data_IF_968198176688
#
_entry.id   IF_968198176688
#
_cell.length_a   1.000
_cell.length_b   1.000
_cell.length_c   1.000
_cell.angle_alpha   90.00
_cell.angle_beta   90.00
_cell.angle_gamma   90.00
#
_symmetry.space_group_name_H-M   'P 1'
#
loop_
_entity.id
_entity.type
_entity.pdbx_description
1 polymer ?
#
# COMPACT_ATOMS: atom_id res chain seq x y z
N UNK A 1 -18.18 -11.21 49.24
CA UNK A 1 -17.76 -12.35 48.80
C UNK A 1 -16.20 -11.94 47.77
N UNK A 2 -14.87 -12.81 48.30
CA UNK A 2 -13.57 -12.28 47.64
C UNK A 2 -13.92 -12.99 45.87
N UNK A 3 -13.65 -12.12 45.15
CA UNK A 3 -12.82 -12.54 44.22
C UNK A 3 -12.12 -11.05 43.19
N UNK A 4 -10.61 -11.27 43.38
CA UNK A 4 -10.38 -10.04 42.69
C UNK A 4 -9.86 -10.46 40.89
N UNK A 5 -9.91 -9.38 40.31
CA UNK A 5 -9.15 -9.32 38.92
C UNK A 5 -8.40 -7.74 38.69
N UNK A 6 -7.69 -7.96 38.76
CA UNK A 6 -6.18 -6.50 38.52
C UNK A 6 -6.06 -7.31 37.49
N UNK A 7 -5.96 -6.48 36.13
CA UNK A 7 -5.31 -6.55 34.90
C UNK A 7 -4.86 -4.87 34.47
N UNK A 8 -4.20 -4.18 35.01
CA UNK A 8 -3.35 -3.48 34.40
C UNK A 8 -2.17 -3.70 33.31
N UNK A 9 -2.23 -4.01 32.49
CA UNK A 9 -1.29 -4.30 31.64
C UNK A 9 -0.55 -3.30 31.09
N UNK A 10 0.18 -2.27 31.57
CA UNK A 10 0.77 -0.94 31.42
C UNK A 10 2.14 -2.10 30.69
N UNK A 11 1.72 -1.76 28.85
CA UNK A 11 2.50 -2.69 27.74
C UNK A 11 2.90 -1.61 26.67
N UNK A 12 1.75 -0.34 26.91
CA UNK A 12 1.09 0.14 25.15
C UNK A 12 1.78 0.86 24.51
N UNK A 13 3.16 0.77 24.39
CA UNK A 13 3.63 1.64 23.34
C UNK A 13 5.19 0.49 22.44
N UNK A 14 5.58 -0.54 22.86
CA UNK A 14 6.35 -1.54 22.13
C UNK A 14 5.19 -2.59 21.46
N UNK A 15 4.27 -2.71 22.44
CA UNK A 15 2.91 -4.18 22.32
C UNK A 15 2.30 -3.43 21.35
N UNK A 16 2.08 -2.33 20.79
CA UNK A 16 0.99 -1.47 19.69
C UNK A 16 0.95 -2.30 18.40
N UNK A 17 2.26 -2.69 18.00
CA UNK A 17 2.85 -3.06 16.44
C UNK A 17 2.78 -4.40 16.71
N UNK A 18 3.21 -5.14 17.99
CA UNK A 18 2.73 -6.80 17.83
C UNK A 18 1.65 -7.13 18.52
N UNK A 19 0.81 -8.52 17.60
CA UNK A 19 -0.26 -8.95 18.13
C UNK A 19 -0.03 -10.33 17.64
N UNK A 20 -1.06 -11.34 18.20
CA UNK A 20 -1.30 -12.59 18.10
C UNK A 20 -2.30 -12.62 16.87
N UNK A 21 -2.31 -13.49 15.75
CA UNK A 21 -3.69 -13.84 14.96
C UNK A 21 -3.48 -15.01 14.68
N UNK A 22 -4.56 -15.91 14.68
CA UNK A 22 -4.70 -16.91 14.09
C UNK A 22 -5.12 -17.39 12.31
N UNK A 23 -4.32 -18.15 11.95
CA UNK A 23 -4.15 -18.16 10.09
C UNK A 23 -3.80 -19.34 10.09
N UNK A 24 -4.81 -19.63 9.49
CA UNK A 24 -4.62 -21.35 9.27
C UNK A 24 -5.03 -22.53 9.94
N UNK A 25 -5.57 -22.26 11.27
CA UNK A 25 -5.58 -22.74 12.20
C UNK A 25 -4.70 -22.62 13.30
N UNK A 26 -2.92 -22.05 13.06
CA UNK A 26 -2.36 -21.70 13.38
C UNK A 26 -1.94 -20.21 14.33
N UNK A 27 -1.01 -20.29 15.60
CA UNK A 27 -1.16 -18.90 16.18
C UNK A 27 0.10 -18.66 15.46
N UNK A 28 -0.24 -17.43 15.19
CA UNK A 28 1.08 -16.64 14.24
C UNK A 28 0.76 -14.82 15.03
N UNK A 29 2.40 -14.62 15.52
CA UNK A 29 2.68 -13.13 15.78
C UNK A 29 2.57 -12.24 14.91
N UNK A 30 2.04 -11.39 14.39
CA UNK A 30 2.14 -10.28 13.41
C UNK A 30 2.78 -8.58 14.01
N UNK A 31 3.70 -8.66 13.32
CA UNK A 31 4.39 -7.43 13.44
C UNK A 31 4.53 -6.13 12.73
N UNK A 32 3.69 -5.47 13.14
CA UNK A 32 3.30 -4.64 11.88
C UNK A 32 4.47 -3.31 11.74
N UNK A 33 4.52 -2.25 10.91
CA UNK A 33 5.37 -1.48 11.03
C UNK A 33 6.68 -1.61 10.49
N UNK A 34 7.02 -3.20 9.86
CA UNK A 34 8.90 -3.30 9.48
C UNK A 34 8.80 -2.66 8.32
N UNK A 35 10.32 -1.70 7.94
CA UNK A 35 10.62 -0.78 7.50
C UNK A 35 11.86 -1.44 6.63
N UNK A 36 11.74 -2.42 5.00
CA UNK A 36 12.97 -3.12 4.78
C UNK A 36 13.57 -2.47 4.02
N UNK A 37 12.94 -0.84 3.48
CA UNK A 37 13.74 -0.21 2.35
C UNK A 37 13.47 1.11 2.72
N UNK A 38 14.02 2.38 2.38
CA UNK A 38 13.91 3.41 2.71
C UNK A 38 14.31 3.99 1.05
N UNK A 39 13.48 5.11 0.27
CA UNK A 39 13.81 6.06 -0.70
C UNK A 39 15.31 6.40 -0.76
N UNK A 40 15.90 6.60 -1.78
CA UNK A 40 17.23 7.09 -2.19
C UNK A 40 18.44 6.63 -1.07
N UNK A 41 18.39 5.45 -0.40
CA UNK A 41 19.45 5.00 0.73
C UNK A 41 20.30 4.39 0.08
N UNK A 42 21.55 4.82 0.47
CA UNK A 42 22.38 4.14 0.41
C UNK A 42 23.29 3.13 1.06
N UNK A 43 23.36 1.19 0.41
CA UNK A 43 23.60 0.69 1.23
C UNK A 43 24.78 -0.16 0.34
N UNK A 44 25.81 -0.49 1.12
CA UNK A 44 26.78 -1.79 0.24
C UNK A 44 27.49 -0.55 -0.73
N UNK A 45 27.83 0.82 -0.48
CA UNK A 45 28.35 1.30 -1.64
C UNK A 45 27.32 2.00 -2.87
N UNK A 46 25.91 0.94 -2.98
CA UNK A 46 25.06 1.78 -4.17
C UNK A 46 24.21 2.41 -3.77
N UNK A 47 23.29 3.15 -4.95
CA UNK A 47 21.85 3.40 -4.43
C UNK A 47 21.61 2.86 -4.79
N UNK A 48 19.90 3.08 -4.52
CA UNK A 48 18.56 2.71 -4.36
C UNK A 48 17.61 3.53 -4.84
N UNK A 49 17.09 4.04 -5.75
CA UNK A 49 16.30 5.37 -5.94
C UNK A 49 15.10 4.92 -5.55
N UNK A 50 14.31 6.00 -4.98
CA UNK A 50 12.92 6.34 -5.23
C UNK A 50 12.55 5.77 -6.66
N UNK A 51 12.61 5.47 -7.75
CA UNK A 51 11.91 5.11 -8.86
C UNK A 51 12.24 4.01 -9.08
N UNK A 52 12.98 3.51 -8.37
CA UNK A 52 13.26 1.97 -8.66
C UNK A 52 12.66 1.19 -7.71
N UNK A 53 12.62 1.72 -6.33
CA UNK A 53 12.01 0.99 -5.42
C UNK A 53 10.43 1.05 -5.26
N UNK A 54 9.49 2.19 -6.04
CA UNK A 54 8.38 2.52 -6.19
C UNK A 54 7.76 0.97 -7.46
N UNK A 55 8.87 0.96 -8.41
CA UNK A 55 8.45 -0.29 -9.37
C UNK A 55 8.81 -1.60 -8.62
N UNK A 56 9.35 -1.99 -7.52
CA UNK A 56 9.66 -3.01 -7.39
C UNK A 56 9.02 -3.47 -6.41
N UNK A 57 8.72 -2.70 -4.75
CA UNK A 57 8.54 -2.50 -3.43
C UNK A 57 7.55 -3.96 -3.69
N UNK A 58 6.70 -3.95 -4.21
CA UNK A 58 5.10 -4.88 -4.26
C UNK A 58 5.68 -6.25 -4.31
N UNK A 59 7.19 -6.27 -5.41
CA UNK A 59 7.46 -7.54 -4.97
C UNK A 59 7.88 -8.10 -4.14
N UNK A 60 7.95 -7.64 -2.48
CA UNK A 60 8.38 -8.17 -1.48
C UNK A 60 7.24 -9.13 -0.71
N UNK A 61 5.84 -8.58 -1.48
CA UNK A 61 4.42 -9.46 -0.95
C UNK A 61 4.70 -10.89 -0.75
N UNK A 62 4.35 -11.11 0.28
CA UNK A 62 4.67 -13.09 0.28
C UNK A 62 5.92 -13.34 0.82
N UNK A 63 7.04 -13.02 0.46
CA UNK A 63 8.59 -13.48 0.71
C UNK A 63 8.85 -13.80 1.82
N UNK A 64 9.69 -14.85 1.82
CA UNK A 64 9.85 -15.05 3.11
C UNK A 64 11.04 -14.19 3.55
N UNK A 65 10.98 -14.54 5.26
CA UNK A 65 11.44 -13.83 6.16
C UNK A 65 12.63 -14.71 6.72
N UNK A 66 14.01 -15.06 6.21
CA UNK A 66 14.76 -16.11 7.33
C UNK A 66 15.60 -15.03 7.90
N UNK A 67 15.62 -16.04 9.14
CA UNK A 67 16.67 -15.88 10.21
C UNK A 67 18.39 -15.71 9.22
N UNK A 68 18.77 -14.66 8.98
CA UNK A 68 20.03 -14.21 8.48
C UNK A 68 20.58 -14.42 6.79
N UNK A 69 21.14 -13.91 6.29
CA UNK A 69 21.00 -14.19 5.06
C UNK A 69 21.54 -15.43 4.20
N UNK A 70 20.38 -16.34 3.52
CA UNK A 70 20.89 -17.46 3.11
C UNK A 70 21.86 -17.40 2.21
N UNK A 71 22.91 -18.17 3.08
CA UNK A 71 24.36 -18.81 2.41
C UNK A 71 24.58 -20.20 2.53
N UNK A 72 24.93 -20.82 0.98
CA UNK A 72 24.97 -22.33 0.89
C UNK A 72 26.64 -22.67 0.38
N UNK A 73 27.27 -22.96 1.41
CA UNK A 73 28.70 -23.12 0.55
C UNK A 73 29.74 -21.80 0.85
N UNK A 74 29.22 -21.00 1.34
CA UNK A 74 30.01 -19.70 1.31
C UNK A 74 29.65 -18.89 0.08
N UNK A 75 28.45 -18.83 -0.71
CA UNK A 75 27.51 -18.41 -1.62
C UNK A 75 26.33 -17.95 -0.91
N UNK A 76 25.94 -16.71 -1.51
CA UNK A 76 24.46 -16.17 -0.98
C UNK A 76 23.61 -16.77 -2.10
N UNK A 77 22.71 -17.04 -1.48
CA UNK A 77 21.57 -18.33 -2.53
C UNK A 77 20.09 -17.46 -2.33
N UNK A 78 19.22 -17.56 -3.11
CA UNK A 78 17.79 -17.44 -3.13
C UNK A 78 17.55 -17.35 -1.68
N UNK A 79 16.41 -17.42 -0.83
CA UNK A 79 15.56 -17.88 0.47
C UNK A 79 14.71 -18.87 0.01
N UNK A 80 14.01 -19.05 -0.95
CA UNK A 80 13.11 -20.01 -2.31
C UNK A 80 13.84 -21.24 -2.65
N UNK A 81 15.21 -21.38 -2.63
CA UNK A 81 16.64 -22.78 -2.77
C UNK A 81 16.03 -23.54 -1.20
N UNK A 82 15.72 -25.10 -2.20
CA UNK A 82 15.37 -25.81 -0.76
C UNK A 82 16.44 -25.93 0.42
N UNK A 83 17.43 -26.31 -0.06
CA UNK A 83 18.78 -26.34 0.82
C UNK A 83 18.51 -25.32 2.45
N UNK A 84 18.50 -23.49 1.56
CA UNK A 84 18.12 -21.87 1.86
C UNK A 84 16.99 -22.79 3.04
N UNK A 85 15.77 -22.59 2.32
CA UNK A 85 14.63 -23.32 3.60
C UNK A 85 15.21 -24.06 4.55
N UNK A 86 15.37 -25.11 4.56
CA UNK A 86 15.59 -25.68 5.30
C UNK A 86 16.59 -25.41 6.61
N UNK A 87 17.62 -24.14 6.47
CA UNK A 87 18.19 -23.70 7.13
C UNK A 87 18.44 -22.54 7.96
N UNK A 88 17.54 -21.73 7.30
CA UNK A 88 17.72 -20.07 7.82
C UNK A 88 15.64 -19.82 7.89
N UNK A 89 14.72 -20.68 7.07
CA UNK A 89 13.62 -20.51 7.21
C UNK A 89 13.03 -20.98 8.60
N UNK A 90 12.42 -19.84 9.24
CA UNK A 90 11.78 -19.47 10.23
C UNK A 90 10.05 -20.06 10.60
N UNK A 91 9.52 -19.59 9.61
CA UNK A 91 8.26 -19.49 9.85
C UNK A 91 7.27 -18.56 9.34
N UNK A 92 8.80 -17.58 8.85
CA UNK A 92 8.21 -16.22 9.06
C UNK A 92 7.70 -15.48 6.88
N UNK A 93 7.15 -14.69 7.11
CA UNK A 93 6.86 -14.15 5.76
C UNK A 93 6.53 -12.12 6.06
N UNK A 94 6.82 -11.77 4.99
CA UNK A 94 6.50 -10.14 4.94
C UNK A 94 4.33 -10.13 4.07
N UNK A 95 3.69 -9.70 4.78
CA UNK A 95 2.46 -9.18 4.48
C UNK A 95 2.28 -7.60 4.39
N UNK A 96 1.66 -7.63 3.79
CA UNK A 96 0.62 -5.72 3.66
C UNK A 96 1.47 -4.67 3.32
N UNK A 97 2.31 -5.33 2.11
CA UNK A 97 3.34 -4.00 1.74
C UNK A 97 3.07 -3.01 0.85
N UNK A 98 3.43 -1.71 1.50
CA UNK A 98 2.57 -0.61 1.51
C UNK A 98 3.83 0.35 1.44
N UNK A 99 3.89 1.87 0.35
CA UNK A 99 4.66 2.78 0.65
C UNK A 99 3.95 3.74 1.81
N UNK A 100 5.06 4.64 2.64
CA UNK A 100 4.31 5.32 3.37
C UNK A 100 6.00 6.59 3.13
N UNK A 101 4.90 7.70 2.84
CA UNK A 101 6.06 8.58 2.54
C UNK A 101 6.95 8.03 1.91
N UNK A 102 8.41 8.35 2.13
CA UNK A 102 9.67 7.69 1.92
C UNK A 102 10.48 6.14 2.12
N UNK A 103 9.41 5.59 2.86
CA UNK A 103 9.67 4.41 3.81
C UNK A 103 8.98 3.21 2.93
N UNK A 104 8.95 2.30 2.56
CA UNK A 104 8.24 0.87 2.41
C UNK A 104 8.34 0.17 3.59
N UNK A 105 6.44 0.03 4.09
CA UNK A 105 6.35 -0.38 5.55
C UNK A 105 5.67 -2.24 4.94
N UNK A 106 6.05 -3.19 5.72
CA UNK A 106 5.39 -4.06 5.72
C UNK A 106 4.98 -4.63 7.49
N UNK A 107 4.41 -5.73 7.00
CA UNK A 107 3.82 -6.61 8.33
C UNK A 107 4.62 -7.66 8.05
N UNK A 108 5.70 -8.70 9.35
CA UNK A 108 5.75 -9.49 9.24
C UNK A 108 5.04 -10.75 10.17
N UNK A 109 4.43 -11.51 9.48
CA UNK A 109 3.79 -13.01 10.48
C UNK A 109 4.73 -14.14 10.28
N UNK A 110 4.47 -14.90 11.28
CA UNK A 110 5.84 -15.35 12.00
C UNK A 110 4.57 -16.69 12.73
N UNK A 111 5.02 -17.64 11.91
CA UNK A 111 4.25 -19.30 12.60
C UNK A 111 5.15 -19.33 13.60
N UNK A 112 3.45 -19.54 14.66
CA UNK A 112 4.44 -19.61 16.38
C UNK A 112 5.12 -21.19 16.56
N UNK A 113 4.06 -22.21 15.94
CA UNK A 113 4.78 -23.82 15.52
C UNK A 113 5.46 -23.59 14.95
N UNK A 114 5.79 -23.52 13.87
CA UNK A 114 7.09 -23.34 13.16
C UNK A 114 8.43 -22.58 13.73
N UNK A 115 8.03 -21.39 14.47
CA UNK A 115 9.22 -21.39 14.47
C UNK A 115 9.79 -21.94 16.22
N UNK A 116 8.87 -22.22 16.75
CA UNK A 116 9.14 -23.24 18.21
C UNK A 116 9.53 -24.17 17.67
N UNK A 117 9.56 -25.16 16.44
CA UNK A 117 9.95 -26.56 16.02
C UNK A 117 11.62 -25.95 15.63
N UNK A 118 12.18 -25.16 15.33
CA UNK A 118 13.75 -24.62 14.44
C UNK A 118 13.91 -23.99 15.91
N UNK A 119 15.72 -24.51 16.06
CA UNK A 119 16.78 -23.66 17.06
C UNK A 119 16.82 -21.86 16.74
N UNK A 120 16.77 -21.60 15.46
CA UNK A 120 16.58 -20.27 14.79
C UNK A 120 15.05 -19.82 15.34
N UNK A 121 14.09 -20.25 14.86
CA UNK A 121 12.93 -19.58 15.19
C UNK A 121 12.70 -19.41 16.57
N UNK A 122 13.44 -20.04 17.33
CA UNK A 122 13.26 -19.96 19.11
C UNK A 122 14.39 -18.62 19.33
N UNK A 123 15.59 -18.63 18.67
CA UNK A 123 16.23 -17.52 18.98
C UNK A 123 15.32 -16.27 18.25
N UNK A 124 14.96 -16.11 17.80
CA UNK A 124 13.93 -15.08 16.95
C UNK A 124 12.76 -14.63 18.03
N UNK A 125 11.96 -16.20 18.36
CA UNK A 125 11.05 -15.69 19.49
C UNK A 125 11.81 -15.23 20.93
N UNK A 126 12.53 -15.66 21.39
CA UNK A 126 13.26 -15.08 22.62
C UNK A 126 13.25 -13.70 22.66
N UNK A 127 13.85 -13.35 21.47
CA UNK A 127 13.82 -11.96 21.06
C UNK A 127 12.75 -10.96 20.76
N UNK A 128 11.58 -11.31 20.30
CA UNK A 128 10.51 -10.97 20.77
C UNK A 128 10.15 -11.00 21.91
N UNK A 129 9.94 -12.15 22.51
CA UNK A 129 9.56 -12.06 23.63
C UNK A 129 10.37 -11.12 24.96
N UNK A 130 11.56 -10.81 24.69
CA UNK A 130 12.71 -9.57 25.16
C UNK A 130 11.78 -8.12 25.10
N UNK A 131 12.00 -8.23 23.98
CA UNK A 131 11.27 -6.73 23.64
C UNK A 131 10.13 -6.24 24.17
N UNK A 132 9.09 -7.59 24.32
CA UNK A 132 7.75 -7.42 24.38
C UNK A 132 8.03 -6.92 26.01
N UNK A 133 8.94 -7.63 26.65
CA UNK A 133 9.46 -7.56 28.21
C UNK A 133 10.00 -6.24 28.75
N UNK A 134 10.35 -5.64 27.93
CA UNK A 134 11.04 -4.32 28.10
C UNK A 134 12.24 -4.15 28.91
N UNK A 135 12.84 -5.68 28.23
CA UNK A 135 14.50 -5.47 28.64
C UNK A 135 14.85 -4.12 27.87
N UNK A 136 15.83 -3.74 27.75
CA UNK A 136 17.12 -2.85 27.13
C UNK A 136 17.22 -3.96 25.70
N UNK A 137 16.42 -4.12 25.63
CA UNK A 137 16.65 -5.13 23.87
C UNK A 137 16.91 -4.11 22.77
N UNK A 138 18.63 -4.98 22.20
CA UNK A 138 18.27 -3.97 21.01
C UNK A 138 17.52 -4.29 20.16
N UNK A 139 17.57 -3.33 19.05
CA UNK A 139 16.27 -3.43 17.82
C UNK A 139 16.49 -4.60 17.20
N UNK A 140 15.80 -5.07 16.31
CA UNK A 140 15.78 -6.24 14.86
C UNK A 140 15.99 -5.56 14.13
N UNK A 141 17.69 -5.90 13.29
CA UNK A 141 17.69 -5.17 11.70
C UNK A 141 17.03 -6.16 11.18
N UNK A 142 16.82 -5.64 9.78
CA UNK A 142 16.22 -5.82 8.73
C UNK A 142 17.14 -5.61 7.46
N UNK A 143 17.23 -6.51 6.68
CA UNK A 143 18.36 -6.32 5.56
C UNK A 143 17.53 -6.88 4.53
N UNK A 144 17.72 -6.53 3.06
CA UNK A 144 16.93 -7.13 1.78
C UNK A 144 17.45 -7.83 0.92
N UNK A 145 17.44 -9.04 0.71
CA UNK A 145 17.59 -10.02 -0.46
C UNK A 145 17.20 -9.52 -1.95
N UNK A 146 17.82 -9.22 -3.26
CA UNK A 146 17.06 -8.94 -4.12
C UNK A 146 18.45 -9.02 -5.10
N UNK A 147 17.87 -9.15 -6.66
CA UNK A 147 18.57 -9.16 -8.05
C UNK A 147 18.37 -7.86 -8.32
N UNK A 148 19.57 -7.40 -9.09
CA UNK A 148 19.30 -5.77 -9.24
C UNK A 148 20.66 -5.86 -10.63
N UNK A 149 20.29 -4.71 -11.53
CA UNK A 149 21.64 -4.35 -12.37
C UNK A 149 22.11 -3.22 -11.60
N UNK A 150 23.79 -3.42 -11.98
CA UNK A 150 24.37 -1.94 -11.61
C UNK A 150 24.93 -1.25 -12.09
N UNK A 151 24.27 -0.04 -12.06
CA UNK A 151 24.75 1.01 -13.42
C UNK A 151 25.74 1.86 -12.47
N UNK A 152 26.90 1.61 -13.11
CA UNK A 152 28.45 2.74 -12.52
C UNK A 152 27.94 4.10 -12.86
N UNK A 153 27.96 4.73 -11.10
CA UNK A 153 27.19 6.55 -11.72
C UNK A 153 27.47 6.81 -10.06
N UNK A 154 28.46 7.44 -9.70
CA UNK A 154 29.30 8.44 -8.34
C UNK A 154 28.37 9.57 -8.18
N UNK A 155 27.98 9.04 -7.17
CA UNK A 155 27.86 10.52 -6.13
C UNK A 155 27.43 10.42 -4.51
N UNK A 156 26.62 11.54 -4.26
CA UNK A 156 26.04 11.44 -2.65
C UNK A 156 24.57 11.29 -2.75
N UNK A 157 24.47 10.66 -1.42
CA UNK A 157 22.56 10.73 -1.48
C UNK A 157 22.83 10.26 0.29
N UNK A 158 21.67 10.78 0.86
CA UNK A 158 21.22 11.25 2.37
C UNK A 158 22.71 11.29 2.97
N UNK A 159 24.21 11.92 2.45
CA UNK A 159 24.95 12.08 3.24
C UNK A 159 25.96 11.23 2.65
N UNK A 160 25.95 9.78 2.65
CA UNK A 160 26.55 8.61 2.19
C UNK A 160 26.96 8.60 0.51
N UNK A 161 28.20 8.33 0.32
CA UNK A 161 28.94 8.24 -1.13
C UNK A 161 28.34 7.21 -1.64
N UNK A 162 27.90 7.00 -2.52
CA UNK A 162 27.50 5.87 -3.62
C UNK A 162 28.16 5.62 -4.85
N UNK A 163 28.95 4.36 -5.35
CA UNK A 163 29.78 4.20 -6.55
C UNK A 163 29.05 3.20 -7.83
N UNK A 164 27.75 3.02 -7.80
CA UNK A 164 26.87 2.50 -8.44
C UNK A 164 25.33 2.71 -8.51
N UNK A 165 24.31 2.49 -8.85
CA UNK A 165 22.87 3.06 -8.71
C UNK A 165 22.18 1.38 -8.89
N UNK A 166 21.21 1.29 -8.22
CA UNK A 166 20.35 -0.23 -8.18
C UNK A 166 19.57 0.25 -9.62
N UNK A 167 19.73 -0.83 -10.65
CA UNK A 167 18.36 -0.63 -11.18
C UNK A 167 18.12 -1.78 -11.34
N UNK A 168 16.39 -2.01 -12.31
CA UNK A 168 15.45 -3.38 -12.23
C UNK A 168 15.92 -4.07 -11.34
N UNK A 169 14.88 -3.71 -9.99
CA UNK A 169 15.32 -4.47 -9.17
C UNK A 169 14.06 -5.41 -8.58
N UNK A 170 14.22 -6.40 -7.88
CA UNK A 170 13.76 -7.41 -7.80
C UNK A 170 13.72 -8.40 -6.53
N UNK A 171 12.81 -8.09 -5.14
CA UNK A 171 13.46 -8.37 -4.22
C UNK A 171 13.13 -10.36 -4.36
N UNK A 172 13.82 -10.47 -3.42
CA UNK A 172 13.91 -12.32 -3.13
C UNK A 172 13.13 -12.53 -1.70
N UNK A 173 13.83 -11.72 -0.70
CA UNK A 173 13.52 -11.91 0.48
C UNK A 173 14.00 -10.66 1.51
N UNK A 174 13.44 -11.44 3.03
CA UNK A 174 13.82 -9.93 3.96
C UNK A 174 14.18 -10.32 5.38
N UNK A 175 15.77 -10.67 4.77
CA UNK A 175 16.23 -11.04 6.59
C UNK A 175 16.42 -10.82 7.80
N UNK A 176 15.70 -11.40 8.65
CA UNK A 176 15.70 -10.62 9.76
C UNK A 176 17.15 -11.04 10.35
N UNK A 177 17.75 -10.09 11.14
CA UNK A 177 19.42 -10.02 10.97
C UNK A 177 19.46 -10.89 12.71
N UNK A 178 20.84 -11.55 12.75
CA UNK A 178 21.05 -11.77 14.12
C UNK A 178 21.75 -10.59 14.60
N UNK A 179 22.04 -10.95 16.26
CA UNK A 179 21.41 -9.81 17.02
C UNK A 179 23.50 -9.30 16.24
N UNK A 180 24.42 -9.79 16.18
CA UNK A 180 25.93 -9.55 15.63
C UNK A 180 25.80 -8.99 14.67
N UNK A 181 25.14 -8.86 13.95
CA UNK A 181 25.38 -8.61 12.01
C UNK A 181 24.60 -6.90 11.78
N UNK A 182 24.90 -5.72 11.62
CA UNK A 182 24.23 -4.60 11.70
C UNK A 182 23.77 -4.86 10.21
N UNK A 183 22.58 -4.29 9.53
CA UNK A 183 22.22 -4.16 8.59
C UNK A 183 23.06 -2.92 7.77
N UNK A 184 22.79 -3.53 6.64
CA UNK A 184 23.51 -2.26 5.42
C UNK A 184 22.94 -1.11 5.55
N UNK A 185 21.75 -0.94 6.13
CA UNK A 185 20.85 0.01 6.36
C UNK A 185 20.40 -0.17 7.97
N UNK A 186 20.37 1.01 8.70
CA UNK A 186 19.99 1.04 10.00
C UNK A 186 19.03 1.28 11.14
N UNK A 187 18.26 0.97 11.69
CA UNK A 187 17.38 1.45 12.01
C UNK A 187 17.27 2.98 12.35
N UNK A 188 18.26 3.54 12.37
CA UNK A 188 18.44 4.75 12.57
C UNK A 188 18.75 5.68 11.13
N UNK A 189 18.86 4.95 10.43
CA UNK A 189 18.09 5.33 8.75
C UNK A 189 17.19 5.03 8.17
N UNK A 190 15.70 5.08 9.21
CA UNK A 190 14.91 4.28 8.83
C UNK A 190 14.23 2.47 8.77
N UNK A 191 15.23 1.91 8.41
CA UNK A 191 15.56 0.84 7.90
C UNK A 191 15.75 -0.19 9.33
N UNK A 192 14.15 -0.73 9.80
CA UNK A 192 14.49 -2.25 10.63
C UNK A 192 13.46 -2.59 11.13
N UNK A 193 12.75 -3.17 12.27
CA UNK A 193 12.31 -3.27 13.07
C UNK A 193 11.58 -2.13 14.25
N UNK A 194 10.35 -1.53 14.24
CA UNK A 194 10.23 -0.55 15.17
C UNK A 194 11.06 0.87 14.72
N UNK A 195 11.34 1.05 13.74
CA UNK A 195 12.12 2.20 13.11
C UNK A 195 10.63 3.13 13.42
N UNK A 196 11.21 4.11 14.81
CA UNK A 196 10.18 5.61 14.98
C UNK A 196 9.92 6.51 14.25
N UNK A 197 8.66 7.12 13.68
CA UNK A 197 8.90 7.64 12.74
C UNK A 197 9.77 9.20 12.85
N UNK A 198 10.29 9.64 14.03
CA UNK A 198 11.05 10.97 14.47
C UNK A 198 12.19 10.86 15.31
N UNK A 199 13.51 9.22 14.93
CA UNK A 199 14.17 8.84 15.15
C UNK A 199 15.16 9.25 16.22
N UNK A 200 14.01 9.58 17.60
CA UNK A 200 14.63 10.22 19.26
C UNK A 200 15.01 8.86 19.74
N UNK A 201 16.03 8.68 20.20
CA UNK A 201 16.91 7.49 21.37
C UNK A 201 15.51 7.77 22.68
N UNK A 202 14.51 6.72 22.85
CA UNK A 202 13.59 6.72 24.25
C UNK A 202 15.01 6.32 25.28
N UNK A 203 14.58 7.09 26.05
CA UNK A 203 14.94 7.32 27.49
C UNK A 203 13.98 6.44 28.11
N UNK A 204 14.48 4.99 29.24
CA UNK A 204 13.39 4.75 30.10
C UNK A 204 13.65 5.20 31.45
N UNK A 205 12.73 6.48 31.68
CA UNK A 205 12.36 6.59 33.04
C UNK A 205 11.56 5.95 33.55
N UNK A 206 11.86 5.15 34.34
CA UNK A 206 10.97 4.75 35.61
C UNK A 206 10.16 5.77 36.43
N UNK A 207 8.71 5.88 35.86
CA UNK A 207 7.65 6.69 36.66
C UNK A 207 6.86 5.81 37.90
N UNK A 208 6.95 6.07 39.50
CA UNK A 208 5.92 5.03 40.09
C UNK A 208 4.91 6.15 40.24
N UNK A 209 3.41 5.27 40.01
CA UNK A 209 2.28 5.49 40.37
C UNK A 209 1.57 6.28 41.25
N UNK A 210 2.58 6.37 42.38
CA UNK A 210 2.28 7.02 43.44
C UNK A 210 1.97 8.91 43.34
N UNK A 211 2.49 9.34 42.28
CA UNK A 211 3.00 11.02 42.45
C UNK A 211 1.67 11.39 41.00
N UNK A 212 1.18 10.74 40.70
CA UNK A 212 0.12 11.24 39.38
C UNK A 212 -1.14 11.72 39.65
N UNK A 213 -1.43 12.43 41.03
CA UNK A 213 -2.29 13.23 41.46
C UNK A 213 -1.87 14.64 41.71
N UNK A 214 -1.81 15.23 40.22
CA UNK A 214 -2.11 16.94 40.30
C UNK A 214 -2.02 17.48 38.99
N UNK A 215 -3.36 17.37 38.41
CA UNK A 215 -3.49 17.81 36.61
C UNK A 215 -3.71 19.16 36.55
N UNK A 216 -2.77 20.05 37.27
CA UNK A 216 -2.71 21.80 37.04
C UNK A 216 -1.35 22.09 37.05
N UNK A 217 -0.60 21.26 36.53
CA UNK A 217 0.99 21.83 36.37
C UNK A 217 0.96 21.09 34.59
N UNK A 218 1.94 22.66 34.07
CA UNK A 218 1.93 22.26 32.62
C UNK A 218 3.36 21.49 32.25
N UNK A 219 3.03 20.11 31.81
CA UNK A 219 4.08 19.03 31.97
C UNK A 219 4.09 18.54 30.31
N UNK A 220 5.55 18.61 29.88
CA UNK A 220 5.46 18.20 28.23
C UNK A 220 4.89 16.89 28.20
N UNK A 221 4.64 15.78 29.34
CA UNK A 221 3.40 14.55 28.71
C UNK A 221 2.02 14.67 28.74
N UNK A 222 1.49 15.99 29.07
CA UNK A 222 0.46 16.24 28.85
C UNK A 222 0.47 16.66 27.47
N UNK A 223 0.98 17.61 26.97
CA UNK A 223 1.10 17.92 25.39
C UNK A 223 1.35 16.81 24.15
N UNK A 224 1.36 15.70 24.42
CA UNK A 224 1.66 14.18 23.60
C UNK A 224 0.32 13.75 24.11
N UNK A 225 -0.35 13.39 25.08
CA UNK A 225 -2.17 13.24 24.75
C UNK A 225 -2.50 14.08 24.12
N UNK A 226 -2.55 15.60 24.14
CA UNK A 226 -3.13 16.46 23.69
C UNK A 226 -3.32 15.94 22.01
N UNK A 227 -2.89 15.99 21.37
CA UNK A 227 -2.49 15.04 20.04
C UNK A 227 -2.86 13.80 19.07
N UNK A 228 -3.20 12.48 20.06
CA UNK A 228 -3.16 11.84 19.82
C UNK A 228 -4.68 10.71 20.27
N UNK A 229 -5.34 11.77 21.32
CA UNK A 229 -6.23 10.88 22.18
C UNK A 229 -7.29 11.89 22.46
N UNK A 230 -7.62 12.99 22.14
CA UNK A 230 -8.43 14.19 22.23
C UNK A 230 -9.99 13.74 21.41
N UNK A 231 -10.66 12.97 22.71
CA UNK A 231 -12.19 13.06 22.04
C UNK A 231 -12.37 11.44 21.63
N UNK A 232 -11.31 10.51 21.75
CA UNK A 232 -11.23 9.40 20.58
C UNK A 232 -12.59 8.30 21.35
N UNK A 233 -13.27 8.53 22.22
CA UNK A 233 -14.64 8.13 23.42
C UNK A 233 -15.49 8.49 23.03
N UNK A 234 -15.91 9.90 22.59
CA UNK A 234 -16.94 10.32 22.02
C UNK A 234 -17.45 10.18 20.66
N UNK A 235 -18.75 10.58 20.41
CA UNK A 235 -19.01 10.50 18.84
C UNK A 235 -19.00 12.24 18.31
N UNK A 236 -18.71 12.25 17.17
CA UNK A 236 -18.86 13.71 17.07
C UNK A 236 -20.31 14.41 16.99
N UNK A 237 -21.29 13.91 17.23
CA UNK A 237 -22.29 14.69 18.08
C UNK A 237 -22.27 15.56 19.36
N UNK A 238 -21.45 14.98 20.48
CA UNK A 238 -21.16 14.88 21.37
C UNK A 238 -19.97 15.42 21.69
N UNK A 239 -18.97 15.88 20.88
CA UNK A 239 -18.10 16.71 20.58
C UNK A 239 -18.80 17.96 20.05
N UNK A 240 -19.69 17.95 18.87
CA UNK A 240 -20.20 19.05 18.51
C UNK A 240 -20.94 19.62 19.65
N UNK A 241 -21.79 19.33 20.33
CA UNK A 241 -22.32 19.43 21.07
C UNK A 241 -22.32 20.03 22.66
N UNK A 242 -20.70 19.51 22.86
CA UNK A 242 -19.87 19.99 24.17
C UNK A 242 -18.88 21.36 23.69
N UNK A 243 -18.91 21.45 22.71
CA UNK A 243 -18.14 22.59 21.92
C UNK A 243 -19.23 23.95 21.80
N UNK A 244 -20.36 23.66 21.16
CA UNK A 244 -20.84 24.63 20.88
C UNK A 244 -21.27 25.24 22.54
N UNK A 245 -22.17 24.38 23.54
CA UNK A 245 -22.61 24.66 24.88
C UNK A 245 -20.90 25.57 25.56
N UNK A 246 -20.20 25.36 25.33
CA UNK A 246 -18.40 25.90 25.46
C UNK A 246 -18.71 27.29 25.22
N UNK A 247 -18.80 27.31 23.77
CA UNK A 247 -18.94 28.57 23.10
C UNK A 247 -20.31 29.91 23.37
N UNK A 248 -21.16 29.02 23.91
CA UNK A 248 -22.39 29.88 24.51
C UNK A 248 -21.60 30.57 25.91
N UNK A 249 -20.90 29.44 27.00
CA UNK A 249 -20.72 30.37 27.87
C UNK A 249 -19.37 31.46 27.92
N UNK A 250 -18.69 31.04 26.87
CA UNK A 250 -17.35 31.99 26.19
C UNK A 250 -18.27 33.26 26.02
N UNK A 251 -19.04 33.10 25.15
CA UNK A 251 -19.20 34.59 24.36
C UNK A 251 -20.99 34.51 24.29
N UNK A 252 -21.32 35.07 25.40
CA UNK A 252 -22.94 35.02 25.76
C UNK A 252 -23.73 36.37 24.77
N UNK A 253 -23.02 37.21 25.14
CA UNK A 253 -23.49 38.18 23.58
C UNK A 253 -23.64 37.70 22.32
N UNK A 254 -23.13 36.70 21.55
CA UNK A 254 -23.42 35.88 20.52
C UNK A 254 -24.87 35.36 20.58
N UNK A 255 -25.63 35.62 19.69
CA UNK A 255 -26.88 35.18 19.12
C UNK A 255 -27.03 33.32 18.63
N UNK A 256 -26.13 33.37 18.07
CA UNK A 256 -25.53 31.84 17.36
C UNK A 256 -24.61 31.27 17.69
N UNK A 257 -23.88 31.10 18.56
CA UNK A 257 -22.34 30.35 18.77
C UNK A 257 -22.39 28.99 18.24
N UNK A 258 -22.30 28.56 16.87
CA UNK A 258 -22.04 27.22 16.28
C UNK A 258 -20.64 26.96 16.46
N UNK A 259 -20.31 25.58 16.52
CA UNK A 259 -18.73 25.20 15.63
C UNK A 259 -19.53 25.31 13.98
N UNK A 260 -18.17 25.78 13.16
CA UNK A 260 -18.61 25.40 11.78
C UNK A 260 -17.61 24.34 11.04
N UNK A 261 -16.54 23.59 11.52
CA UNK A 261 -16.11 22.68 11.57
C UNK A 261 -15.45 22.12 12.56
N UNK A 262 -15.16 20.85 12.83
CA UNK A 262 -14.58 20.49 14.06
C UNK A 262 -13.72 19.20 13.35
N UNK A 263 -12.49 19.52 13.61
CA UNK A 263 -11.42 18.44 13.64
C UNK A 263 -11.22 17.64 15.14
N UNK A 264 -10.39 16.60 15.07
CA UNK A 264 -9.59 15.68 16.43
C UNK A 264 -9.26 17.01 17.50
N UNK A 265 -8.57 18.02 17.08
CA UNK A 265 -7.30 18.85 17.84
C UNK A 265 -8.23 20.08 17.35
N UNK A 266 -8.94 20.84 17.32
CA UNK A 266 -9.43 21.73 16.23
C UNK A 266 -10.75 21.65 16.20
N UNK A 267 -11.32 23.00 15.85
CA UNK A 267 -12.43 23.54 15.19
C UNK A 267 -12.27 24.61 14.65
N UNK A 268 -13.24 25.45 13.70
CA UNK A 268 -13.67 26.54 13.52
C UNK A 268 -14.73 26.80 13.96
N UNK A 269 -15.50 28.20 14.36
CA UNK A 269 -16.42 29.17 14.81
C UNK A 269 -16.84 30.44 14.30
N UNK A 270 -17.97 30.59 13.96
CA UNK A 270 -18.50 32.27 13.62
C UNK A 270 -18.59 32.86 14.54
N UNK A 271 -17.98 34.13 14.48
CA UNK A 271 -18.28 35.11 15.82
C UNK A 271 -18.03 36.70 15.14
N UNK A 272 -19.18 37.03 15.11
CA UNK A 272 -19.42 38.71 15.09
C UNK A 272 -18.69 39.01 13.24
N UNK A 273 -19.39 38.01 12.58
CA UNK A 273 -19.12 38.46 10.89
C UNK A 273 -17.64 37.95 10.30
N UNK A 274 -16.59 37.32 11.41
CA UNK A 274 -15.76 36.80 11.00
C UNK A 274 -15.29 34.92 11.30
N UNK A 275 -14.59 34.22 11.17
CA UNK A 275 -14.12 33.19 11.43
C UNK A 275 -13.24 32.72 12.12
N UNK A 276 -13.07 32.22 13.11
CA UNK A 276 -12.22 31.87 14.17
C UNK A 276 -11.82 30.74 14.20
N UNK A 277 -10.52 29.95 14.13
CA UNK A 277 -10.31 28.65 14.57
C UNK A 277 -9.25 28.73 15.94
N UNK A 278 -9.58 28.08 17.01
CA UNK A 278 -9.11 27.58 18.02
C UNK A 278 -9.00 25.59 18.28
N UNK A 279 -7.80 25.60 19.48
CA UNK A 279 -8.21 24.02 20.12
C UNK A 279 -9.20 23.63 20.91
N UNK A 280 -9.22 22.45 21.26
CA UNK A 280 -10.18 22.24 22.42
C UNK A 280 -9.60 21.00 23.10
N UNK A 281 -10.04 20.92 24.14
CA UNK A 281 -10.12 19.56 25.34
C UNK A 281 -11.64 18.69 25.48
N UNK A 282 -11.75 17.88 25.47
CA UNK A 282 -12.85 17.06 25.80
C UNK A 282 -12.54 15.91 26.95
N UNK A 283 -12.89 16.86 28.53
CA UNK A 283 -12.73 15.91 29.66
C UNK A 283 -13.78 14.97 29.98
N UNK A 284 -13.37 14.08 30.32
CA UNK A 284 -13.84 12.36 30.79
C UNK A 284 -15.25 12.95 31.27
N UNK A 285 -15.87 13.70 31.69
CA UNK A 285 -17.27 14.10 31.89
C UNK A 285 -17.88 14.76 30.88
N UNK A 286 -17.13 14.57 29.31
CA UNK A 286 -17.75 14.37 27.98
C UNK A 286 -18.24 16.41 27.76
N UNK A 287 -17.52 16.98 28.79
CA UNK A 287 -17.46 18.84 28.83
C UNK A 287 -15.98 19.28 27.80
N UNK A 288 -15.87 20.26 27.28
CA UNK A 288 -15.39 20.72 26.29
C UNK A 288 -14.49 21.80 27.02
N UNK A 289 -13.00 22.32 26.95
CA UNK A 289 -12.74 22.94 27.23
C UNK A 289 -11.26 24.13 26.06
N UNK A 290 -11.82 25.23 25.56
CA UNK A 290 -11.06 25.88 25.18
C UNK A 290 -9.53 26.02 25.04
N UNK A 291 -8.88 25.89 24.15
CA UNK A 291 -7.32 25.88 24.95
C UNK A 291 -6.51 26.74 23.74
N UNK A 292 -5.72 27.89 24.01
CA UNK A 292 -4.81 28.86 23.49
C UNK A 292 -6.07 30.06 22.92
N UNK A 293 -5.10 30.59 22.57
CA UNK A 293 -5.99 31.89 22.01
C UNK A 293 -6.96 31.91 20.44
N UNK A 294 -7.83 32.27 20.00
CA UNK A 294 -8.26 31.93 18.93
C UNK A 294 -7.55 33.15 17.67
N UNK A 295 -7.63 32.35 16.70
CA UNK A 295 -7.13 32.94 15.48
C UNK A 295 -7.82 33.41 14.01
N UNK A 296 -7.95 34.27 13.96
CA UNK A 296 -8.99 34.56 12.33
C UNK A 296 -8.08 34.28 11.69
N UNK A 297 -9.30 33.37 10.73
CA UNK A 297 -8.83 32.01 9.46
C UNK A 297 -9.58 32.97 8.50
N UNK A 298 -9.51 33.19 7.36
CA UNK A 298 -10.25 33.70 6.27
C UNK A 298 -10.07 32.55 5.15
N UNK A 299 -11.38 31.90 4.93
CA UNK A 299 -11.61 30.82 4.07
C UNK A 299 -10.95 31.44 2.33
N UNK A 300 -10.17 31.02 1.64
CA UNK A 300 -9.92 31.29 -0.05
C UNK A 300 -10.45 29.88 -0.33
N UNK A 301 -11.45 30.33 -1.78
CA UNK A 301 -12.46 29.53 -2.55
C UNK A 301 -11.37 28.84 -3.07
N UNK A 302 -11.55 27.43 -3.18
CA UNK A 302 -11.24 26.44 -4.20
C UNK A 302 -11.46 26.52 -5.05
N UNK A 303 -10.35 26.99 -5.86
CA UNK A 303 -9.78 26.86 -7.52
C UNK A 303 -9.26 25.80 -7.84
N UNK A 304 -9.84 24.93 -8.36
CA UNK A 304 -9.49 23.40 -8.72
C UNK A 304 -8.81 23.86 -10.19
N UNK A 305 -7.22 24.20 -10.06
CA UNK A 305 -6.32 24.19 -11.41
C UNK A 305 -5.91 22.25 -11.55
N UNK A 306 -6.80 22.17 -12.56
CA UNK A 306 -6.39 20.87 -13.46
C UNK A 306 -5.32 21.33 -14.27
N UNK A 307 -3.79 20.52 -13.50
CA UNK A 307 -2.29 20.41 -13.80
C UNK A 307 -2.89 19.62 -14.93
N UNK A 308 -2.85 20.00 -16.05
CA UNK A 308 -2.68 19.49 -17.43
C UNK A 308 -1.08 20.00 -17.57
N UNK A 309 -0.17 18.93 -17.33
CA UNK A 309 1.38 19.11 -17.75
C UNK A 309 1.64 19.29 -19.44
N UNK A 310 1.61 20.94 -19.71
CA UNK A 310 1.45 21.16 -20.77
C UNK A 310 3.09 21.85 -20.58
N UNK A 311 3.56 21.78 -21.55
CA UNK A 311 4.83 22.74 -22.19
C UNK A 311 6.39 22.52 -21.73
N UNK A 312 6.67 21.79 -20.63
CA UNK A 312 7.68 21.42 -20.28
C UNK A 312 8.20 19.80 -20.77
N UNK A 313 8.86 19.56 -21.45
CA UNK A 313 9.57 18.03 -21.82
C UNK A 313 11.47 18.26 -21.64
N UNK A 314 11.80 18.39 -20.80
CA UNK A 314 13.17 18.57 -20.65
C UNK A 314 13.52 17.55 -21.35
N UNK A 315 13.05 16.29 -21.82
CA UNK A 315 13.89 15.36 -22.70
C UNK A 315 13.99 16.21 -24.21
N UNK A 316 12.82 16.68 -24.28
CA UNK A 316 12.31 17.53 -25.95
C UNK A 316 14.09 18.83 -25.92
N UNK A 317 14.17 19.21 -24.90
CA UNK A 317 15.11 20.56 -24.58
C UNK A 317 16.55 19.40 -24.65
N UNK A 318 16.88 18.84 -24.12
CA UNK A 318 18.12 17.77 -24.31
C UNK A 318 18.51 17.84 -25.34
N UNK A 319 17.48 16.81 -26.50
CA UNK A 319 17.45 16.40 -27.91
C UNK A 319 17.69 17.44 -28.70
N UNK A 320 17.24 18.91 -28.66
CA UNK A 320 17.49 20.13 -29.42
C UNK A 320 18.54 20.54 -29.06
N UNK A 321 19.13 20.54 -28.15
CA UNK A 321 20.10 20.98 -27.60
C UNK A 321 21.61 20.14 -28.61
N UNK A 322 21.58 18.81 -27.79
CA UNK A 322 22.59 18.08 -28.51
C UNK A 322 22.25 17.97 -30.09
N UNK A 323 21.44 17.77 -30.74
CA UNK A 323 21.54 18.02 -32.26
C UNK A 323 21.70 19.34 -32.79
N UNK A 324 21.53 20.57 -32.20
CA UNK A 324 22.00 21.80 -32.56
C UNK A 324 23.69 22.22 -32.06
N UNK A 325 24.19 21.24 -30.98
CA UNK A 325 25.69 21.51 -30.93
C UNK A 325 26.35 20.23 -31.88
N UNK A 326 26.07 19.63 -32.70
CA UNK A 326 26.18 18.92 -34.03
C UNK A 326 26.10 20.02 -35.53
N UNK A 327 24.79 20.91 -35.49
CA UNK A 327 24.44 21.44 -36.48
C UNK A 327 23.87 21.21 -37.29
N UNK A 328 23.08 20.24 -36.92
CA UNK A 328 21.32 19.45 -36.99
C UNK A 328 20.19 20.35 -36.96
N UNK A 329 19.33 20.31 -38.40
CA UNK A 329 18.13 20.97 -38.26
C UNK A 329 17.33 20.74 -37.13
N UNK A 330 16.53 21.41 -36.44
CA UNK A 330 15.94 20.72 -35.70
C UNK A 330 14.22 22.06 -34.98
N UNK A 331 14.55 22.79 -36.23
CA UNK A 331 13.29 23.99 -36.68
C UNK A 331 11.61 23.19 -37.02
N UNK A 332 10.61 23.36 -36.57
CA UNK A 332 9.75 22.64 -37.32
C UNK A 332 9.35 21.45 -37.11
N UNK A 333 10.55 20.28 -36.33
CA UNK A 333 10.34 18.90 -36.45
C UNK A 333 9.76 18.33 -35.35
N UNK A 334 8.72 17.34 -35.84
CA UNK A 334 7.99 16.81 -34.19
C UNK A 334 8.91 16.35 -33.29
N UNK A 335 8.26 15.78 -32.41
CA UNK A 335 9.23 14.99 -30.82
C UNK A 335 9.62 13.59 -31.50
N UNK A 336 8.59 12.90 -32.36
CA UNK A 336 9.53 11.50 -33.00
C UNK A 336 10.64 11.97 -33.90
N UNK A 337 10.28 12.53 -34.84
CA UNK A 337 11.52 12.98 -35.63
C UNK A 337 13.12 13.77 -35.30
N UNK A 338 12.62 14.25 -33.97
CA UNK A 338 14.17 15.08 -33.39
C UNK A 338 14.44 13.86 -32.29
N UNK A 339 13.90 12.53 -32.20
CA UNK A 339 14.39 11.60 -31.41
C UNK A 339 15.32 10.43 -32.45
N UNK A 340 14.33 10.69 -33.62
CA UNK A 340 15.14 9.93 -34.64
C UNK A 340 16.63 10.21 -35.39
N UNK A 341 16.55 11.83 -35.31
CA UNK A 341 17.37 12.11 -35.45
C UNK A 341 18.89 12.24 -34.87
N UNK A 342 18.47 11.81 -33.62
CA UNK A 342 19.06 11.67 -32.13
C UNK A 342 20.13 10.65 -32.51
N UNK A 343 18.78 9.79 -32.42
CA UNK A 343 19.54 8.24 -32.65
C UNK A 343 20.87 8.23 -33.85
N UNK A 344 20.08 7.98 -35.15
CA UNK A 344 20.97 8.42 -36.43
C UNK A 344 22.34 9.32 -35.99
N UNK A 345 22.24 10.18 -35.34
CA UNK A 345 23.37 11.04 -34.94
C UNK A 345 24.23 9.89 -34.20
N UNK A 346 24.19 9.27 -33.02
CA UNK A 346 24.75 8.39 -32.26
C UNK A 346 25.06 7.07 -33.14
N UNK A 347 24.15 7.00 -33.97
CA UNK A 347 24.86 5.69 -34.85
C UNK A 347 25.88 6.38 -35.84
N UNK A 348 25.51 7.28 -36.13
CA UNK A 348 27.00 7.94 -37.20
C UNK A 348 28.18 8.31 -36.52
N UNK A 349 28.48 8.66 -35.48
CA UNK A 349 29.17 8.89 -34.39
C UNK A 349 29.89 7.26 -34.23
N UNK A 350 29.27 6.12 -34.25
CA UNK A 350 29.98 4.96 -33.87
C UNK A 350 30.62 4.30 -35.10
N UNK A 351 30.27 5.03 -36.31
CA UNK A 351 30.81 4.80 -37.70
C UNK A 351 31.47 5.01 -37.58
N UNK A 352 32.06 6.21 -37.84
CA UNK A 352 33.17 7.07 -37.83
C UNK A 352 34.45 6.89 -36.63
N UNK A 353 34.39 5.93 -36.03
CA UNK A 353 35.33 5.29 -34.79
C UNK A 353 35.79 3.89 -35.76
N UNK A 354 34.91 3.15 -36.62
CA UNK A 354 35.27 1.84 -36.70
C UNK A 354 36.52 1.63 -37.63
N UNK A 355 37.46 0.74 -36.90
CA UNK A 355 38.78 0.11 -37.87
C UNK A 355 37.48 -0.73 -39.18
N UNK A 356 38.71 -1.05 -40.22
CA UNK A 356 38.35 -2.35 -40.83
C UNK A 356 37.59 -3.85 -40.84
N UNK A 357 38.35 -4.21 -39.37
CA UNK A 357 37.78 -5.48 -38.78
C UNK A 357 36.59 -5.37 -38.30
N UNK A 358 36.10 -4.04 -37.82
CA UNK A 358 35.17 -3.68 -36.76
C UNK A 358 33.93 -3.80 -37.51
N UNK A 359 34.57 -3.17 -38.81
CA UNK A 359 33.34 -2.67 -40.38
C UNK A 359 32.52 -4.06 -40.40
N UNK A 360 33.40 -5.02 -40.59
CA UNK A 360 33.13 -6.31 -41.49
C UNK A 360 32.85 -7.36 -39.89
N UNK A 361 33.07 -7.06 -39.07
CA UNK A 361 32.27 -7.95 -37.91
C UNK A 361 30.83 -7.45 -37.72
N UNK A 362 30.57 -6.19 -37.85
CA UNK A 362 29.23 -5.54 -37.66
C UNK A 362 28.02 -5.60 -38.80
N UNK A 363 28.73 -5.61 -40.06
CA UNK A 363 27.90 -6.40 -41.50
C UNK A 363 27.54 -7.13 -41.40
N UNK A 364 28.01 -8.27 -40.80
CA UNK A 364 28.35 -9.77 -40.33
C UNK A 364 27.34 -10.08 -39.05
N UNK A 365 27.17 -9.63 -37.98
CA UNK A 365 25.86 -9.54 -36.71
C UNK A 365 24.98 -9.11 -37.51
N UNK A 366 24.57 -7.44 -37.86
CA UNK A 366 23.50 -7.40 -38.44
C UNK A 366 22.70 -8.15 -39.53
N UNK A 367 23.64 -9.02 -40.36
CA UNK A 367 22.55 -10.35 -41.66
C UNK A 367 22.58 -11.51 -40.84
N UNK A 368 22.95 -11.55 -39.56
CA UNK A 368 22.72 -12.95 -38.46
C UNK A 368 21.48 -12.13 -37.65
N UNK A 369 21.47 -10.85 -37.37
CA UNK A 369 19.89 -10.27 -36.16
C UNK A 369 18.92 -10.21 -37.65
N UNK A 370 18.81 -10.04 -39.00
CA UNK A 370 17.89 -9.37 -39.33
C UNK A 370 17.17 -10.97 -39.71
N UNK A 371 17.88 -12.21 -40.01
CA UNK A 371 17.31 -13.82 -40.38
C UNK A 371 16.51 -14.12 -38.48
N UNK A 372 17.35 -13.79 -38.04
CA UNK A 372 16.63 -14.32 -36.43
C UNK A 372 15.09 -13.02 -35.65
N UNK A 373 15.47 -12.14 -36.03
CA UNK A 373 14.17 -11.26 -36.33
C UNK A 373 12.75 -12.52 -36.70
N UNK A 374 13.06 -12.25 -37.79
CA UNK A 374 11.90 -12.65 -38.87
C UNK A 374 11.36 -14.41 -38.08
N UNK A 375 12.50 -15.06 -37.69
CA UNK A 375 12.21 -16.25 -37.27
C UNK A 375 11.41 -16.51 -35.99
N UNK A 376 11.80 -15.31 -35.07
CA UNK A 376 11.40 -14.72 -33.61
C UNK A 376 10.14 -14.59 -33.54
N UNK A 377 9.85 -13.68 -34.74
CA UNK A 377 8.63 -12.93 -35.03
C UNK A 377 7.63 -13.88 -35.19
N UNK A 378 8.01 -14.75 -36.56
CA UNK A 378 7.02 -15.81 -36.97
C UNK A 378 6.60 -16.91 -35.63
N UNK A 379 7.73 -17.31 -34.82
CA UNK A 379 7.61 -18.20 -33.30
C UNK A 379 6.40 -17.49 -32.78
N UNK A 380 6.46 -16.22 -31.97
CA UNK A 380 5.98 -15.24 -31.51
C UNK A 380 4.17 -15.35 -32.05
N UNK A 381 4.00 -15.26 -33.18
CA UNK A 381 2.93 -15.16 -34.18
C UNK A 381 2.10 -16.42 -33.72
N UNK A 382 2.77 -17.61 -34.18
CA UNK A 382 2.17 -18.88 -34.35
C UNK A 382 2.42 -19.34 -32.46
N UNK A 383 2.82 -18.45 -31.91
CA UNK A 383 2.64 -18.91 -30.41
C UNK A 383 1.19 -18.32 -30.03
N UNK A 384 1.27 -17.24 -30.27
CA UNK A 384 -0.41 -15.94 -29.62
C UNK A 384 -1.57 -16.52 -30.59
N UNK A 385 -0.93 -17.11 -31.65
CA UNK A 385 -2.41 -17.57 -32.33
C UNK A 385 -3.82 -18.18 -31.73
N UNK A 386 -3.34 -19.50 -31.04
CA UNK A 386 -3.81 -20.27 -30.27
C UNK A 386 -4.68 -19.59 -28.87
N UNK A 387 -3.84 -18.61 -28.50
CA UNK A 387 -4.65 -17.87 -27.50
C UNK A 387 -5.44 -16.83 -27.76
N UNK A 388 -5.13 -16.42 -29.03
CA UNK A 388 -6.28 -15.27 -30.31
C UNK A 388 -7.52 -16.53 -30.23
N UNK A 389 -7.18 -17.40 -30.68
CA UNK A 389 -8.28 -18.10 -31.23
C UNK A 389 -9.15 -18.51 -30.13
N UNK A 390 -8.47 -18.65 -29.03
CA UNK A 390 -9.57 -18.73 -27.62
C UNK A 390 -10.16 -17.55 -26.88
N UNK A 391 -9.58 -16.59 -26.78
CA UNK A 391 -10.07 -15.36 -26.90
C UNK A 391 -11.77 -15.23 -27.73
N UNK A 392 -11.36 -14.96 -28.64
CA UNK A 392 -12.50 -14.89 -29.66
C UNK A 392 -13.60 -16.10 -29.64
N UNK A 393 -12.80 -17.48 -29.38
CA UNK A 393 -14.18 -17.93 -28.98
C UNK A 393 -14.52 -17.78 -27.80
N UNK A 394 -13.75 -17.60 -26.27
CA UNK A 394 -14.43 -17.04 -25.46
C UNK A 394 -15.83 -15.93 -25.50
N UNK A 395 -15.16 -15.27 -26.22
CA UNK A 395 -16.22 -13.58 -26.58
C UNK A 395 -17.56 -14.29 -26.90
N UNK A 396 -17.12 -14.94 -28.24
CA UNK A 396 -18.20 -15.63 -29.16
C UNK A 396 -19.50 -16.83 -28.25
N UNK A 397 -18.61 -17.22 -26.90
CA UNK A 397 -19.64 -18.25 -25.93
C UNK A 397 -19.77 -17.13 -25.22
N UNK A 398 -19.43 -15.33 -24.89
CA UNK A 398 -19.84 -15.07 -23.60
C UNK A 398 -21.43 -14.44 -24.30
N UNK A 399 -20.76 -13.58 -25.85
CA UNK A 399 -22.54 -13.21 -26.29
C UNK A 399 -23.29 -14.36 -25.95
N UNK A 400 -23.37 -15.62 -26.91
CA UNK A 400 -24.36 -16.39 -26.91
C UNK A 400 -24.64 -17.13 -25.36
N UNK A 401 -24.47 -17.10 -24.52
CA UNK A 401 -24.95 -17.35 -22.93
C UNK A 401 -25.67 -15.83 -23.09
N UNK A 402 -25.14 -14.67 -22.75
CA UNK A 402 -25.89 -13.33 -22.60
C UNK A 402 -27.30 -13.21 -23.17
N UNK A 403 -27.51 -13.61 -24.70
CA UNK A 403 -28.42 -13.68 -25.41
C UNK A 403 -29.79 -14.65 -25.07
N UNK A 404 -29.24 -16.17 -24.95
CA UNK A 404 -29.68 -17.03 -24.06
C UNK A 404 -30.34 -16.72 -23.13
N UNK A 405 -29.83 -16.15 -22.14
CA UNK A 405 -30.41 -16.03 -20.79
C UNK A 405 -31.41 -14.55 -20.87
N UNK A 406 -30.97 -13.56 -21.59
CA UNK A 406 -32.00 -12.71 -22.24
C UNK A 406 -33.28 -12.91 -23.18
N UNK A 407 -32.84 -13.96 -24.03
CA UNK A 407 -34.15 -15.06 -24.24
C UNK A 407 -35.18 -15.90 -23.40
N UNK A 408 -34.21 -16.26 -22.30
CA UNK A 408 -34.99 -17.50 -21.42
C UNK A 408 -35.97 -16.14 -20.40
N UNK A 409 -35.29 -15.19 -20.22
CA UNK A 409 -35.84 -14.15 -19.18
C UNK A 409 -37.26 -13.76 -19.89
N UNK A 410 -36.95 -13.10 -21.36
CA UNK A 410 -38.63 -12.37 -22.19
C UNK A 410 -39.04 -13.75 -22.08
N UNK A 411 -39.34 -15.38 -22.65
CA UNK A 411 -39.70 -16.19 -22.80
C UNK A 411 -40.69 -16.58 -21.27
N UNK A 412 -40.06 -16.23 -19.84
CA UNK A 412 -40.80 -16.49 -19.05
C UNK A 412 -41.72 -14.71 -18.13
N UNK A 413 -41.48 -13.91 -18.73
CA UNK A 413 -42.09 -12.62 -18.89
C UNK A 413 -43.42 -12.50 -19.52
N UNK A 414 -43.25 -13.47 -21.16
CA UNK A 414 -43.95 -13.68 -21.95
C UNK A 414 -45.08 -14.62 -21.20
N UNK A 415 -44.65 -15.43 -20.81
CA UNK A 415 -45.33 -16.33 -20.61
C UNK A 415 -46.25 -16.18 -19.11
N UNK A 416 -45.72 -15.53 -18.35
CA UNK A 416 -46.38 -14.87 -17.15
C UNK A 416 -47.38 -13.33 -17.08
N UNK A 417 -46.99 -13.01 -18.00
CA UNK A 417 -47.26 -11.34 -18.14
C UNK A 417 -48.54 -11.42 -18.84
N UNK A 418 -48.37 -12.61 -20.63
CA UNK A 418 -49.40 -12.64 -21.58
C UNK A 418 -49.13 -11.24 -21.91
N UNK A 419 -47.67 -11.05 -22.51
CA UNK A 419 -47.63 -10.01 -23.23
C UNK A 419 -47.28 -10.12 -24.68
N UNK A 420 -47.08 -9.64 -25.55
CA UNK A 420 -46.97 -9.61 -26.97
C UNK A 420 -45.46 -9.70 -26.95
N UNK A 421 -44.92 -10.58 -28.60
CA UNK A 421 -43.63 -10.67 -28.82
C UNK A 421 -42.95 -9.15 -29.14
N UNK A 422 -43.75 -8.06 -29.56
CA UNK A 422 -43.54 -6.54 -29.45
C UNK A 422 -43.02 -6.12 -28.33
N UNK A 423 -43.92 -5.92 -26.98
CA UNK A 423 -43.38 -5.93 -25.89
C UNK A 423 -43.00 -6.28 -24.74
N UNK A 424 -42.57 -7.76 -25.45
CA UNK A 424 -41.47 -8.18 -24.43
C UNK A 424 -40.11 -8.14 -24.98
N UNK A 425 -39.89 -8.10 -26.48
CA UNK A 425 -38.74 -7.95 -26.89
C UNK A 425 -38.00 -6.50 -26.95
N UNK A 426 -39.00 -5.16 -26.09
CA UNK A 426 -38.92 -4.12 -25.86
C UNK A 426 -38.24 -3.70 -24.49
N UNK A 427 -38.74 -4.98 -23.53
CA UNK A 427 -37.98 -4.77 -22.35
C UNK A 427 -36.56 -5.11 -22.57
N UNK A 428 -35.64 -4.35 -21.42
CA UNK A 428 -34.05 -4.58 -21.45
C UNK A 428 -33.67 -4.16 -20.08
N UNK A 429 -32.60 -4.78 -19.64
CA UNK A 429 -31.96 -4.25 -18.34
C UNK A 429 -32.74 -4.49 -17.26
N UNK A 430 -32.70 -3.50 -16.25
CA UNK A 430 -33.39 -3.97 -15.23
C UNK A 430 -34.39 -4.07 -14.91
N UNK A 431 -35.25 -3.07 -16.18
CA UNK A 431 -36.61 -3.37 -16.24
C UNK A 431 -37.29 -5.02 -16.87
N UNK A 432 -36.15 -5.96 -17.92
CA UNK A 432 -36.44 -7.42 -17.89
C UNK A 432 -36.16 -7.96 -16.38
N UNK A 433 -34.99 -7.96 -15.99
CA UNK A 433 -35.06 -8.34 -14.77
C UNK A 433 -35.87 -8.06 -13.53
N UNK A 434 -36.31 -7.04 -13.43
CA UNK A 434 -37.82 -6.79 -12.47
C UNK A 434 -38.82 -7.63 -12.66
N UNK A 435 -39.06 -7.41 -13.96
CA UNK A 435 -40.43 -8.27 -14.38
C UNK A 435 -39.66 -9.91 -14.10
N UNK A 436 -38.66 -10.19 -14.68
CA UNK A 436 -38.13 -11.47 -14.60
C UNK A 436 -38.29 -12.43 -13.35
N UNK A 437 -37.88 -11.47 -12.24
CA UNK A 437 -37.79 -11.98 -10.49
C UNK A 437 -39.15 -12.03 -10.38
N UNK A 438 -40.63 -11.49 -10.80
CA UNK A 438 -42.10 -11.95 -10.55
C UNK A 438 -42.68 -12.85 -11.22
N UNK A 439 -41.47 -13.60 -12.16
CA UNK A 439 -41.66 -14.71 -12.84
C UNK A 439 -41.45 -16.13 -11.50
N UNK A 440 -40.29 -15.77 -10.95
CA UNK A 440 -40.08 -16.82 -9.91
C UNK A 440 -40.54 -17.12 -8.67
N UNK A 441 -42.00 -18.41 -8.53
CA UNK A 441 -42.45 -19.11 -7.89
C UNK A 441 -41.72 -19.87 -6.89
N UNK A 442 -41.60 -19.97 -5.19
CA UNK A 442 -41.36 -20.56 -4.94
C UNK A 442 -40.96 -21.63 -5.01
N UNK A 443 -40.52 -22.50 -5.69
CA UNK A 443 -40.40 -24.27 -5.61
C UNK A 443 -39.52 -24.68 -3.96
N UNK A 444 -40.58 -25.05 -3.46
CA UNK A 444 -40.29 -25.72 -1.83
C UNK A 444 -38.77 -26.86 -2.12
N UNK A 445 -38.18 -26.68 -1.28
CA UNK A 445 -36.91 -27.46 -1.55
C UNK A 445 -36.74 -28.75 -1.44
N UNK A 446 -38.01 -29.67 -1.57
CA UNK A 446 -38.48 -30.54 -1.67
C UNK A 446 -39.27 -31.51 -2.93
N UNK A 447 -38.85 -31.97 -3.56
CA UNK A 447 -39.09 -32.45 -4.84
C UNK A 447 -40.34 -33.73 -4.48
N UNK A 448 -40.81 -34.31 -3.47
CA UNK A 448 -42.07 -34.98 -2.92
C UNK A 448 -43.32 -34.40 -2.33
N UNK A 449 -43.27 -32.88 -2.39
CA UNK A 449 -44.30 -32.34 -2.57
C UNK A 449 -45.23 -31.83 -3.78
N UNK A 450 -44.46 -31.93 -5.20
CA UNK A 450 -45.19 -31.13 -6.31
C UNK A 450 -46.07 -31.94 -7.11
N UNK A 451 -46.51 -32.72 -6.10
CA UNK A 451 -48.16 -33.21 -6.78
C UNK A 451 -49.12 -32.72 -6.02
N UNK A 452 -50.25 -32.43 -6.82
CA UNK A 452 -51.55 -31.48 -6.01
C UNK A 452 -51.21 -30.70 -4.73
N UNK A 453 -51.05 -29.27 -5.20
CA UNK A 453 -52.46 -28.47 -4.73
C UNK A 453 -52.26 -26.76 -5.81
N UNK A 454 -53.69 -26.89 -6.41
CA UNK A 454 -53.81 -25.82 -7.18
C UNK A 454 -55.78 -25.59 -6.86
N UNK A 455 -55.76 -25.59 -5.47
CA UNK A 455 -56.55 -24.87 -4.93
C UNK A 455 -56.07 -23.96 -3.82
N UNK A 456 -56.89 -22.38 -3.72
CA UNK A 456 -56.59 -21.06 -3.28
C UNK A 456 -57.31 -21.29 -2.16
N UNK A 457 -56.87 -21.57 -1.28
CA UNK A 457 -57.35 -21.58 0.36
C UNK A 457 -57.58 -19.52 1.11
N UNK A 458 -59.13 -19.48 0.31
CA UNK A 458 -60.14 -18.81 0.41
C UNK A 458 -61.86 -19.42 -0.03
N UNK A 459 -62.33 -19.78 1.15
CA UNK A 459 -63.51 -19.67 1.52
C UNK A 459 -63.63 -20.57 3.33
N UNK A 460 -63.86 -19.10 3.87
CA UNK A 460 -64.45 -19.32 5.24
C UNK A 460 -65.84 -19.75 4.85
N UNK A 461 -66.64 -20.60 5.60
CA UNK A 461 -68.32 -20.35 6.21
C UNK A 461 -68.76 -20.61 7.53
N UNK A 462 -69.05 -19.39 7.79
CA UNK A 462 -69.93 -19.68 9.32
C UNK A 462 -69.17 -20.53 10.28
#
# INVERSE_FOLDING_TARGET
>A
MKLSSVHVKSLALNSSNISTETIDGDAHIVIRGVVPVVDDVVMNGGLYPAGEINKSYKSIEGKQMPLGHPSIDGQYVSADVPRAVNQFHVGAWAENVRKDGDRVVMDMKINRRYAESTEKGQVLLQRLDDMIANKDAEPIHISTGLLLQREQNGGKSRGKKYTWIARNMQFDHVAILPPEEPGAATPKEGVGIFVNSDGEKLNVEQVNLSDASNCTKEGVVDKTKFFFTNASNFSFDDIYSALRAKLRVAYPNDDWPYPETVWPDKFIYYLSGKTYQQKYLMNDDGTAELVGESVEVVRKPTEYEIKTNGANNPMKDMIVNALKAKGKPTDGKTEAELLDAYNQMNADEAKDKETPEEKAAREKKEKEAATNTDAITAAINAAMKPVTDKITTLESQLTANADKEKSDKRAAVKAKFGLDDIAVNALDGAALDGFYAQCQTSAGLNPSFASNNSESFTSMPE
#
